data_IF_627988482049
#
_entry.id   IF_627988482049
#
_cell.length_a   1.000
_cell.length_b   1.000
_cell.length_c   1.000
_cell.angle_alpha   90.00
_cell.angle_beta   90.00
_cell.angle_gamma   90.00
#
_symmetry.space_group_name_H-M   'P 1'
#
loop_
_entity.id
_entity.type
_entity.pdbx_description
1 polymer ?
#
# COMPACT_ATOMS: atom_id res chain seq x y z
N UNK A 1 2.13 -4.78 -11.85
CA UNK A 1 0.75 -4.36 -10.97
C UNK A 1 2.03 -3.10 -10.74
N UNK A 2 1.76 -1.85 -11.25
CA UNK A 2 2.99 -0.61 -10.90
C UNK A 2 2.25 0.36 -12.18
N UNK A 3 1.52 1.18 -12.03
CA UNK A 3 1.19 2.55 -13.17
C UNK A 3 0.32 2.35 -13.78
N UNK A 4 0.04 0.82 -13.96
CA UNK A 4 -0.95 0.21 -15.38
C UNK A 4 -2.72 0.79 -14.88
N UNK A 5 -2.86 1.13 -13.72
CA UNK A 5 -4.04 1.44 -13.29
C UNK A 5 -5.10 -0.05 -13.24
N UNK A 6 -4.68 -1.12 -13.41
CA UNK A 6 -5.12 -2.26 -13.86
C UNK A 6 -6.08 -2.52 -12.86
N UNK A 7 -7.14 -2.84 -12.69
CA UNK A 7 -7.83 -3.48 -11.50
C UNK A 7 -7.63 -5.08 -11.23
N UNK A 8 -6.80 -5.17 -10.11
CA UNK A 8 -6.43 -6.82 -9.98
C UNK A 8 -7.45 -7.32 -9.13
N UNK A 9 -8.26 -8.91 -9.37
CA UNK A 9 -9.35 -9.27 -8.88
C UNK A 9 -8.82 -9.28 -7.53
N UNK A 10 -9.17 -9.26 -6.36
CA UNK A 10 -9.30 -10.08 -4.71
C UNK A 10 -10.46 -11.14 -4.87
N UNK A 11 -9.50 -12.13 -5.09
CA UNK A 11 -10.13 -13.29 -4.85
C UNK A 11 -9.74 -14.58 -3.33
N UNK A 12 -10.24 -15.01 -3.13
CA UNK A 12 -10.22 -16.51 -1.75
C UNK A 12 -9.00 -16.90 -2.10
N UNK A 13 -8.41 -16.65 -3.80
CA UNK A 13 -7.08 -17.06 -3.34
C UNK A 13 -5.95 -16.34 -3.09
N UNK A 14 -6.19 -15.02 -2.82
CA UNK A 14 -5.60 -13.95 -2.38
C UNK A 14 -5.05 -13.78 -1.26
N UNK A 15 -5.35 -14.80 -0.12
CA UNK A 15 -4.92 -15.24 0.72
C UNK A 15 -4.18 -16.67 0.67
N UNK A 16 -4.38 -17.78 -0.04
CA UNK A 16 -3.16 -18.29 -0.62
C UNK A 16 -1.86 -18.15 -0.67
N UNK A 17 -1.03 -18.66 0.43
CA UNK A 17 0.50 -19.01 0.13
C UNK A 17 0.95 -19.84 -0.72
N UNK A 18 1.54 -19.47 -1.61
CA UNK A 18 2.11 -20.96 -2.38
C UNK A 18 3.84 -20.42 -2.70
N UNK A 19 4.21 -22.08 -2.38
CA UNK A 19 5.59 -22.32 -2.14
C UNK A 19 6.44 -22.93 -3.45
N UNK A 20 7.19 -22.04 -4.13
CA UNK A 20 8.26 -22.35 -5.26
C UNK A 20 9.58 -23.05 -4.85
N UNK A 21 9.74 -23.99 -5.91
CA UNK A 21 10.73 -24.87 -5.82
C UNK A 21 11.88 -23.67 -6.37
N UNK A 22 13.20 -23.48 -5.75
CA UNK A 22 14.01 -22.37 -6.13
C UNK A 22 15.33 -22.42 -7.27
N UNK A 23 14.77 -23.95 -7.53
CA UNK A 23 16.07 -24.54 -8.59
C UNK A 23 14.79 -24.61 -10.00
N UNK A 24 14.00 -24.67 -9.64
CA UNK A 24 13.03 -24.60 -10.96
C UNK A 24 12.42 -23.00 -11.10
N UNK A 25 12.16 -22.31 -10.15
CA UNK A 25 11.59 -20.84 -9.95
C UNK A 25 13.41 -20.12 -10.58
N UNK A 26 14.40 -20.17 -10.63
CA UNK A 26 15.24 -19.99 -11.03
C UNK A 26 15.98 -20.29 -12.74
N UNK A 27 15.44 -21.53 -12.67
CA UNK A 27 15.50 -22.10 -14.52
C UNK A 27 14.41 -21.50 -14.82
N UNK A 28 13.51 -21.37 -15.06
CA UNK A 28 12.10 -20.28 -15.49
C UNK A 28 12.70 -18.87 -15.42
N UNK A 29 13.75 -18.03 -14.43
CA UNK A 29 13.81 -16.33 -14.71
C UNK A 29 15.01 -16.33 -15.40
N UNK A 30 15.20 -16.29 -16.57
CA UNK A 30 16.95 -15.61 -16.75
C UNK A 30 17.57 -14.38 -16.39
N UNK A 31 16.68 -13.38 -15.88
CA UNK A 31 17.13 -12.40 -15.17
C UNK A 31 17.64 -12.74 -13.74
N UNK A 32 16.83 -13.76 -13.04
CA UNK A 32 17.66 -13.83 -11.53
C UNK A 32 18.72 -14.50 -11.68
N UNK A 33 18.83 -15.96 -12.96
CA UNK A 33 20.09 -16.50 -12.76
C UNK A 33 21.01 -15.65 -12.96
N UNK A 34 21.29 -14.59 -13.98
CA UNK A 34 22.24 -13.58 -14.38
C UNK A 34 22.26 -12.97 -13.14
N UNK A 35 21.71 -12.20 -12.49
CA UNK A 35 22.18 -11.93 -11.15
C UNK A 35 22.82 -12.22 -10.14
N UNK A 36 22.49 -13.88 -9.93
CA UNK A 36 23.48 -14.73 -9.17
C UNK A 36 24.86 -14.37 -9.23
N UNK A 37 25.04 -14.49 -10.44
CA UNK A 37 26.83 -14.29 -10.90
C UNK A 37 27.52 -12.82 -11.23
N UNK A 38 26.80 -12.00 -10.25
CA UNK A 38 27.53 -10.61 -10.32
C UNK A 38 27.88 -9.96 -8.74
N UNK A 39 28.41 -9.69 -8.81
CA UNK A 39 29.18 -8.67 -7.18
C UNK A 39 28.62 -7.34 -6.78
N UNK A 40 28.29 -6.92 -7.49
CA UNK A 40 27.55 -5.21 -7.28
C UNK A 40 26.36 -4.87 -8.55
N UNK A 41 25.70 -4.39 -7.74
CA UNK A 41 24.38 -3.27 -8.45
C UNK A 41 24.78 -2.74 -9.42
N UNK A 42 25.76 -2.25 -10.17
CA UNK A 42 25.61 -1.80 -11.32
C UNK A 42 25.97 -3.22 -11.98
N UNK A 43 26.24 -3.93 -12.46
CA UNK A 43 26.17 -5.34 -13.36
C UNK A 43 24.32 -5.96 -12.68
N UNK A 44 23.66 -5.78 -11.95
CA UNK A 44 22.31 -6.08 -11.97
C UNK A 44 21.64 -5.18 -13.05
N UNK A 45 21.72 -4.00 -12.92
CA UNK A 45 21.04 -2.71 -13.12
C UNK A 45 21.18 -3.42 -14.72
N UNK A 46 22.88 -3.29 -15.37
CA UNK A 46 22.67 -3.91 -16.58
C UNK A 46 22.53 -4.65 -17.27
N UNK A 47 22.32 -6.27 -16.49
CA UNK A 47 21.78 -7.22 -16.76
C UNK A 47 19.82 -6.77 -16.48
N UNK A 48 19.60 -6.45 -16.04
CA UNK A 48 18.02 -5.62 -16.11
C UNK A 48 17.84 -4.94 -17.48
N UNK A 49 18.90 -4.33 -18.10
CA UNK A 49 18.31 -3.29 -18.87
C UNK A 49 18.79 -4.57 -20.59
N UNK A 50 19.08 -5.36 -20.14
CA UNK A 50 19.77 -6.03 -21.74
C UNK A 50 18.64 -7.41 -21.55
N UNK A 51 17.84 -7.79 -20.28
CA UNK A 51 17.11 -8.73 -20.70
C UNK A 51 15.79 -8.32 -20.32
N UNK A 52 15.36 -7.32 -19.58
CA UNK A 52 13.86 -6.93 -19.55
C UNK A 52 13.74 -5.28 -20.66
N UNK A 53 14.69 -4.86 -20.79
CA UNK A 53 14.99 -3.25 -21.37
C UNK A 53 14.38 -2.24 -20.73
N UNK A 54 14.81 -2.91 -19.26
CA UNK A 54 14.57 -1.88 -18.26
C UNK A 54 15.13 -2.06 -17.04
N UNK A 55 15.32 -0.96 -16.11
CA UNK A 55 15.98 -1.06 -15.03
C UNK A 55 14.94 -0.63 -13.72
N UNK A 56 14.55 -1.09 -12.93
CA UNK A 56 13.45 -0.86 -11.27
C UNK A 56 14.43 0.55 -10.47
N UNK A 57 15.84 0.59 -10.77
CA UNK A 57 16.61 1.50 -10.27
C UNK A 57 16.70 3.06 -11.02
N UNK A 58 16.89 2.63 -12.94
CA UNK A 58 16.83 4.05 -13.33
C UNK A 58 15.47 4.61 -13.64
N UNK A 59 14.19 3.40 -13.66
CA UNK A 59 12.81 3.86 -13.18
C UNK A 59 12.66 4.74 -11.61
N UNK A 60 13.15 4.42 -10.60
CA UNK A 60 13.76 5.14 -9.46
C UNK A 60 14.41 6.83 -9.39
N UNK A 61 15.25 6.33 -10.13
CA UNK A 61 15.92 8.01 -10.46
C UNK A 61 15.43 8.42 -11.38
N UNK A 62 14.67 8.03 -12.25
CA UNK A 62 13.55 9.00 -13.11
C UNK A 62 12.69 9.57 -12.65
N UNK A 63 11.70 8.76 -11.17
CA UNK A 63 10.92 8.83 -10.56
C UNK A 63 11.33 9.89 -9.55
N UNK A 64 12.15 10.02 -9.28
CA UNK A 64 12.81 10.46 -8.35
C UNK A 64 12.91 12.11 -9.27
N UNK A 65 13.70 12.10 -10.02
CA UNK A 65 13.65 13.77 -10.62
C UNK A 65 12.55 14.62 -11.02
N UNK A 66 11.71 14.41 -11.61
CA UNK A 66 10.40 14.93 -11.56
C UNK A 66 9.46 15.01 -10.37
N UNK A 67 9.45 14.41 -8.95
CA UNK A 67 9.23 14.45 -7.87
C UNK A 67 9.62 15.82 -7.57
N UNK A 68 10.59 15.53 -7.46
CA UNK A 68 12.13 16.34 -6.59
C UNK A 68 11.64 17.67 -7.88
N UNK A 69 11.30 18.05 -9.32
CA UNK A 69 10.64 19.00 -9.33
C UNK A 69 9.26 19.75 -9.23
N UNK A 70 7.95 18.83 -9.02
CA UNK A 70 7.29 19.29 -8.10
C UNK A 70 7.02 20.41 -6.70
N UNK A 71 6.07 21.09 -6.94
CA UNK A 71 5.87 21.70 -5.70
C UNK A 71 5.03 21.59 -5.16
N UNK A 72 5.43 21.59 -3.52
CA UNK A 72 4.25 20.86 -2.74
C UNK A 72 3.42 21.67 -3.15
N UNK A 73 1.72 20.45 -3.79
CA UNK A 73 1.10 21.45 -3.24
C UNK A 73 0.23 21.60 -2.02
N UNK A 74 -0.25 23.16 -1.77
CA UNK A 74 -1.00 23.01 -0.59
C UNK A 74 -2.45 22.16 -0.91
N UNK A 75 -2.97 21.66 -0.19
CA UNK A 75 -4.36 21.23 -0.27
C UNK A 75 -5.42 21.78 0.27
N UNK A 76 -5.99 22.13 -0.59
CA UNK A 76 -7.76 22.16 0.26
C UNK A 76 -8.35 21.80 0.20
N UNK A 77 -8.67 20.90 1.68
CA UNK A 77 -9.68 19.55 2.17
C UNK A 77 -11.04 19.83 1.29
N UNK A 78 -11.86 20.63 1.31
CA UNK A 78 -13.10 20.81 0.48
C UNK A 78 -12.66 19.88 -1.20
N UNK A 79 -12.15 20.84 -1.71
CA UNK A 79 -10.88 20.56 -3.33
C UNK A 79 -11.21 19.04 -3.07
N UNK A 80 -10.13 18.35 -2.04
CA UNK A 80 -9.44 17.10 -2.16
C UNK A 80 -10.33 16.03 -1.77
N UNK A 81 -11.69 16.38 -0.86
CA UNK A 81 -13.32 15.86 -0.55
C UNK A 81 -13.86 15.85 -1.65
N UNK A 82 -13.99 16.43 -2.86
CA UNK A 82 -15.05 16.63 -3.80
C UNK A 82 -13.87 15.28 -5.06
N UNK A 83 -12.71 15.42 -5.11
CA UNK A 83 -12.02 14.60 -5.60
C UNK A 83 -11.72 13.02 -5.64
N UNK A 84 -12.17 13.03 -3.93
CA UNK A 84 -12.54 11.55 -3.89
C UNK A 84 -13.57 11.18 -3.60
N UNK A 85 -14.79 12.12 -4.21
CA UNK A 85 -16.07 11.47 -4.74
C UNK A 85 -16.03 11.07 -6.24
N UNK A 86 -15.32 12.13 -6.95
CA UNK A 86 -15.13 11.45 -8.15
C UNK A 86 -14.39 10.78 -8.45
N UNK A 87 -13.44 10.40 -7.82
CA UNK A 87 -12.59 9.49 -7.70
C UNK A 87 -12.96 7.98 -7.44
N UNK A 88 -14.08 7.82 -6.32
CA UNK A 88 -14.76 7.01 -5.74
C UNK A 88 -15.69 6.49 -7.05
N UNK A 89 -16.15 7.10 -7.53
CA UNK A 89 -17.52 7.26 -8.83
C UNK A 89 -16.91 6.54 -10.24
N UNK A 90 -15.74 7.19 -10.15
CA UNK A 90 -15.19 6.19 -11.22
C UNK A 90 -14.59 5.07 -11.21
N UNK A 91 -13.85 4.68 -9.61
CA UNK A 91 -13.40 3.62 -9.63
C UNK A 91 -14.50 2.38 -9.61
N UNK A 92 -15.65 2.76 -9.04
CA UNK A 92 -16.96 2.68 -9.19
C UNK A 92 -17.88 1.46 -10.41
N UNK A 93 -17.23 2.59 -11.51
CA UNK A 93 -17.89 2.75 -12.52
C UNK A 93 -17.37 1.52 -13.50
N UNK A 94 -15.83 1.56 -12.99
CA UNK A 94 -15.14 0.86 -13.67
C UNK A 94 -15.03 -0.82 -12.58
N UNK A 95 -15.90 -1.04 -12.01
CA UNK A 95 -16.28 -2.10 -10.96
C UNK A 95 -15.44 -2.62 -9.65
N UNK A 96 -14.53 -1.44 -9.42
CA UNK A 96 -13.68 -1.50 -8.19
C UNK A 96 -14.51 -1.52 -7.26
N UNK A 97 -13.96 -2.09 -5.98
CA UNK A 97 -14.92 -1.98 -4.46
C UNK A 97 -13.58 -1.30 -3.39
N UNK A 98 -12.33 -1.65 -3.71
CA UNK A 98 -11.47 -1.69 -3.24
C UNK A 98 -9.77 -0.63 -3.70
N UNK A 99 -9.22 0.07 -2.82
CA UNK A 99 -8.24 1.03 -3.48
C UNK A 99 -7.08 1.05 -2.64
N UNK A 100 -5.90 1.17 -3.05
CA UNK A 100 -4.84 0.97 -1.93
C UNK A 100 -4.49 2.38 -1.62
N UNK A 101 -4.33 2.72 -0.64
CA UNK A 101 -3.29 4.43 0.13
C UNK A 101 -2.66 4.56 -0.47
N UNK A 102 -2.03 4.02 -1.03
CA UNK A 102 -0.55 4.29 -2.53
C UNK A 102 -1.14 5.22 -3.66
N UNK A 103 -2.57 4.27 -3.88
CA UNK A 103 -2.98 4.49 -5.13
C UNK A 103 -3.98 5.82 -5.43
N UNK A 104 -4.71 6.22 -3.89
CA UNK A 104 -5.00 7.39 -3.13
C UNK A 104 -3.79 8.58 -3.84
N UNK A 105 -2.52 8.52 -2.59
CA UNK A 105 -1.67 9.49 -2.78
C UNK A 105 -1.35 9.85 -4.16
N UNK A 106 -1.15 8.87 -5.18
CA UNK A 106 -0.87 8.95 -6.74
C UNK A 106 -1.52 9.20 -6.90
N UNK A 107 -3.36 9.41 -6.86
CA UNK A 107 -4.01 10.20 -7.37
C UNK A 107 -4.19 11.75 -7.24
N UNK A 108 -4.01 12.16 -6.22
CA UNK A 108 -4.37 12.87 -5.17
C UNK A 108 -2.65 13.83 -5.71
N UNK A 109 -1.27 13.50 -5.39
CA UNK A 109 -0.43 14.12 -5.93
C UNK A 109 0.42 14.49 -4.17
N UNK A 110 -0.44 13.40 -3.41
CA UNK A 110 0.45 13.71 -2.17
C UNK A 110 2.03 12.79 -2.39
N UNK A 111 2.98 13.61 -2.44
CA UNK A 111 4.24 13.63 -1.89
C UNK A 111 4.25 13.03 -0.76
N UNK A 112 5.55 12.16 -0.04
CA UNK A 112 5.77 11.79 1.05
C UNK A 112 6.44 12.87 2.25
N UNK A 113 6.60 14.36 1.83
CA UNK A 113 7.00 15.51 2.25
C UNK A 113 6.22 16.04 2.78
N UNK A 114 4.67 15.62 2.70
CA UNK A 114 3.73 16.31 3.58
C UNK A 114 3.59 16.19 5.05
N UNK A 115 3.66 16.79 5.94
CA UNK A 115 4.25 16.74 7.16
C UNK A 115 2.67 15.73 7.73
N UNK A 116 3.15 14.24 8.67
CA UNK A 116 1.91 13.68 9.05
C UNK A 116 1.15 14.29 9.89
N UNK A 117 0.39 15.50 10.07
CA UNK A 117 -0.24 16.44 11.01
C UNK A 117 -2.00 15.91 11.07
N UNK A 118 -2.43 15.03 11.95
CA UNK A 118 -3.72 14.85 12.03
C UNK A 118 -4.52 13.60 11.00
N UNK A 119 -5.29 12.58 11.31
CA UNK A 119 -5.57 12.49 12.42
C UNK A 119 -7.26 11.67 11.91
N UNK A 120 -6.98 10.18 12.21
CA UNK A 120 -8.50 9.22 11.59
C UNK A 120 -9.49 9.77 9.95
N UNK A 121 -9.39 9.25 9.16
CA UNK A 121 -10.41 8.80 8.25
C UNK A 121 -10.09 7.53 7.36
N UNK A 122 -10.64 5.99 7.43
CA UNK A 122 -10.85 5.57 6.94
C UNK A 122 -12.14 4.07 7.62
N UNK A 123 -13.29 4.66 7.34
CA UNK A 123 -14.64 3.83 7.07
C UNK A 123 -15.03 4.33 5.88
N UNK A 124 -15.43 3.60 4.43
CA UNK A 124 -16.36 3.39 3.71
C UNK A 124 -17.11 1.87 3.99
N UNK A 125 -18.03 2.14 4.38
CA UNK A 125 -18.94 0.72 4.49
C UNK A 125 -19.86 0.88 5.89
N UNK A 126 -20.87 1.11 5.91
CA UNK A 126 -22.28 0.99 6.67
C UNK A 126 -22.98 1.60 7.21
N UNK A 127 -24.04 1.95 6.57
CA UNK A 127 -25.47 2.67 6.55
C UNK A 127 -26.11 1.61 7.26
N UNK A 128 -26.33 1.13 8.26
CA UNK A 128 -27.34 1.08 8.87
C UNK A 128 -27.96 0.88 10.57
N UNK A 129 -28.90 1.24 10.61
CA UNK A 129 -29.38 1.15 12.23
C UNK A 129 -28.81 2.23 13.67
N UNK A 130 -29.59 3.15 13.90
CA UNK A 130 -29.70 3.85 14.91
C UNK A 130 -29.58 3.46 16.54
N UNK A 131 -28.98 3.42 17.07
CA UNK A 131 -29.68 4.44 18.55
C UNK A 131 -28.24 4.55 19.57
N UNK A 132 -29.00 5.29 19.77
CA UNK A 132 -27.69 6.04 21.27
C UNK A 132 -28.14 5.95 22.72
N UNK A 133 -27.16 5.09 23.09
CA UNK A 133 -27.08 5.66 25.18
C UNK A 133 -25.57 4.99 26.01
N UNK A 134 -25.63 5.56 26.92
CA UNK A 134 -25.52 7.05 27.66
C UNK A 134 -23.95 7.14 27.99
N UNK A 135 -23.48 8.46 27.82
CA UNK A 135 -22.25 8.71 28.83
C UNK A 135 -21.83 8.32 30.65
N UNK A 136 -21.26 7.47 30.49
CA UNK A 136 -20.10 7.69 32.08
C UNK A 136 -19.27 6.56 32.87
N UNK A 137 -18.06 6.59 32.33
CA UNK A 137 -17.52 6.27 33.25
C UNK A 137 -16.28 6.99 32.71
N UNK A 138 -15.60 8.12 34.03
CA UNK A 138 -14.02 8.06 33.85
C UNK A 138 -13.49 7.32 34.93
N UNK A 139 -12.33 6.34 35.17
CA UNK A 139 -11.09 5.43 35.52
C UNK A 139 -10.06 6.13 35.22
N UNK A 140 -9.51 6.31 36.12
CA UNK A 140 -7.64 6.56 36.21
C UNK A 140 -6.94 5.40 36.86
N UNK A 141 -6.32 4.72 36.18
CA UNK A 141 -5.87 4.10 36.80
C UNK A 141 -4.19 3.76 36.20
N UNK A 142 -2.92 4.18 36.42
CA UNK A 142 -2.33 3.33 37.53
C UNK A 142 -1.69 2.13 37.05
N UNK A 143 -0.26 2.12 36.67
CA UNK A 143 0.37 0.85 36.08
C UNK A 143 1.39 0.57 37.12
N UNK A 144 0.99 -0.90 37.82
CA UNK A 144 2.07 -1.56 38.07
C UNK A 144 1.92 -3.50 38.13
N UNK A 145 2.84 -4.05 37.86
CA UNK A 145 2.52 -5.47 37.52
C UNK A 145 2.65 -6.52 38.65
N UNK A 146 2.08 -7.48 38.40
CA UNK A 146 2.21 -9.12 39.17
C UNK A 146 2.13 -9.95 38.18
N UNK A 147 2.77 -11.42 38.23
CA UNK A 147 2.63 -12.57 37.71
C UNK A 147 1.20 -13.04 38.50
N UNK A 148 0.61 -14.42 37.54
CA UNK A 148 0.60 -15.68 38.08
C UNK A 148 0.02 -16.15 36.68
N UNK A 149 0.53 -17.78 36.84
CA UNK A 149 0.27 -18.98 35.48
C UNK A 149 -1.23 -18.59 35.87
N UNK A 150 -1.88 -19.67 34.44
CA UNK A 150 -3.06 -20.66 34.54
C UNK A 150 -4.16 -20.60 33.72
N UNK A 151 -4.40 -21.21 32.43
CA UNK A 151 -5.15 -22.07 32.16
C UNK A 151 -6.34 -21.37 31.50
N UNK A 152 -6.38 -22.51 30.46
CA UNK A 152 -7.53 -22.91 29.91
C UNK A 152 -8.88 -21.95 29.07
N UNK A 153 -9.22 -23.09 27.94
CA UNK A 153 -9.87 -23.00 26.62
C UNK A 153 -11.52 -22.60 27.16
N UNK A 154 -12.16 -22.33 26.10
CA UNK A 154 -13.65 -23.04 25.34
C UNK A 154 -14.43 -22.01 25.53
N UNK A 155 -15.39 -21.44 24.24
CA UNK A 155 -15.51 -22.54 23.50
C UNK A 155 -16.71 -21.91 22.55
#
# INVERSE_FOLDING_TARGET
MRDAGLPVPLTDEGSVVYEADLDEALNRNQLARAILTTENLHQVEQHSRDICGFSEIDYERNKSSWLGSQSAQRLDPETVLHRLDEFEADARSRGINHTTFRRLAEAFGLSDTQPRTSGHYCSAAARSSTRPCPAGARASHSNQPSDAREGVRLG
#
